data_IF_613098321424
#
_entry.id   IF_613098321424
#
_cell.length_a   1.000
_cell.length_b   1.000
_cell.length_c   1.000
_cell.angle_alpha   90.00
_cell.angle_beta   90.00
_cell.angle_gamma   90.00
#
_symmetry.space_group_name_H-M   'P 1'
#
loop_
_entity.id
_entity.type
_entity.pdbx_description
1 polymer ?
#
# COMPACT_ATOMS: atom_id res chain seq x y z
N UNK A 1 41.80 3.07 -4.90
CA UNK A 1 41.02 3.64 -4.00
C UNK A 1 40.63 3.02 -3.58
N UNK A 2 40.15 2.16 -2.55
CA UNK A 2 39.26 1.09 -1.75
C UNK A 2 37.86 1.90 -2.49
N UNK A 3 36.92 1.65 -3.19
CA UNK A 3 36.09 2.49 -3.15
C UNK A 3 34.63 1.06 -2.14
N UNK A 4 34.62 1.61 -0.61
CA UNK A 4 33.52 0.95 0.44
C UNK A 4 32.65 0.65 -0.35
N UNK A 5 32.09 -0.04 -1.26
CA UNK A 5 30.64 -0.19 -1.25
C UNK A 5 29.83 -0.60 0.10
N UNK A 6 28.95 0.37 0.00
CA UNK A 6 27.97 0.29 1.29
C UNK A 6 26.75 -0.69 1.02
N UNK A 7 26.49 -1.23 2.09
CA UNK A 7 25.42 -2.16 1.80
C UNK A 7 24.16 -1.61 1.96
N UNK A 8 23.50 -2.27 0.91
CA UNK A 8 21.90 -1.66 0.97
C UNK A 8 21.15 -2.57 1.45
N UNK A 9 19.68 -1.91 1.75
CA UNK A 9 19.17 -3.22 2.75
C UNK A 9 17.41 -2.61 2.41
N UNK A 10 16.78 -3.29 2.21
CA UNK A 10 15.07 -2.67 2.42
C UNK A 10 14.73 -2.63 3.75
N UNK A 11 13.81 -1.20 4.16
CA UNK A 11 13.79 -0.83 5.52
C UNK A 11 11.97 -1.42 5.83
N UNK A 12 11.66 -1.36 6.95
CA UNK A 12 10.13 -1.45 7.05
C UNK A 12 9.13 -0.68 6.31
N UNK A 13 8.38 -1.13 5.71
CA UNK A 13 7.53 0.29 5.06
C UNK A 13 6.66 0.80 5.65
N UNK A 14 5.94 1.81 5.27
CA UNK A 14 4.83 2.59 6.11
C UNK A 14 3.65 2.43 5.46
N UNK A 15 2.80 2.85 5.73
CA UNK A 15 1.18 2.35 5.43
C UNK A 15 0.69 2.62 4.11
N UNK A 16 1.46 3.44 3.39
CA UNK A 16 1.14 3.02 1.82
C UNK A 16 2.48 1.95 1.13
N UNK A 17 2.42 1.23 1.86
CA UNK A 17 3.23 0.16 1.83
C UNK A 17 4.55 0.87 0.94
N UNK A 18 5.28 2.08 1.39
CA UNK A 18 6.69 2.63 0.73
C UNK A 18 7.83 1.82 1.55
N UNK A 19 8.92 1.44 0.70
CA UNK A 19 9.65 0.50 2.13
C UNK A 19 11.06 1.59 1.55
N UNK A 20 11.78 2.22 2.39
CA UNK A 20 12.98 2.82 2.17
C UNK A 20 13.99 1.97 1.81
N UNK A 21 14.61 2.24 0.81
CA UNK A 21 16.34 1.81 0.45
C UNK A 21 16.73 2.35 0.93
N UNK A 22 18.02 1.74 2.14
CA UNK A 22 19.00 2.06 3.07
C UNK A 22 20.44 1.63 2.35
N UNK A 23 21.00 2.25 2.32
CA UNK A 23 22.50 2.38 2.09
C UNK A 23 23.11 2.65 3.39
N UNK A 24 24.02 1.67 3.66
CA UNK A 24 25.03 1.84 4.99
C UNK A 24 24.31 1.28 6.21
N UNK A 25 24.11 2.01 7.47
CA UNK A 25 23.53 1.94 8.22
C UNK A 25 22.05 2.44 8.73
N UNK A 26 22.09 4.15 8.05
CA UNK A 26 20.58 4.72 8.52
C UNK A 26 20.54 5.95 7.26
N UNK A 27 21.16 5.41 6.29
CA UNK A 27 20.65 6.49 5.28
C UNK A 27 19.34 5.92 4.19
N UNK A 28 18.75 7.10 3.51
CA UNK A 28 17.80 6.64 2.93
C UNK A 28 18.01 7.25 1.29
N UNK A 29 17.90 6.39 0.13
CA UNK A 29 18.39 7.05 -0.95
C UNK A 29 16.88 7.04 -1.82
N UNK A 30 15.93 6.85 -1.15
CA UNK A 30 14.84 6.66 -1.78
C UNK A 30 13.59 5.42 -1.45
N UNK A 31 12.31 5.47 -1.67
CA UNK A 31 11.01 4.52 -1.23
C UNK A 31 11.19 4.19 -2.32
N UNK A 32 10.78 2.44 -2.17
CA UNK A 32 10.37 2.05 -3.48
C UNK A 32 8.97 1.42 -2.71
N UNK A 33 8.07 1.19 -4.28
CA UNK A 33 6.54 0.65 -3.82
C UNK A 33 6.06 0.47 -5.16
N UNK A 34 4.66 -0.60 -4.86
CA UNK A 34 4.13 -0.90 -5.96
C UNK A 34 2.70 0.12 -5.87
N UNK A 35 2.36 0.52 -7.27
CA UNK A 35 1.11 1.17 -7.56
C UNK A 35 0.72 0.36 -9.10
N UNK A 36 -0.28 -0.28 -8.36
CA UNK A 36 -1.13 -1.68 -9.33
C UNK A 36 -0.01 -2.28 -10.00
N UNK A 37 -0.01 -2.62 -11.33
CA UNK A 37 1.06 -3.79 -12.01
C UNK A 37 2.35 -2.98 -11.85
N UNK A 38 2.49 -1.81 -11.21
CA UNK A 38 4.01 -0.80 -11.88
C UNK A 38 4.61 -0.90 -10.17
N UNK A 39 5.98 -0.56 -10.21
CA UNK A 39 6.57 -0.51 -9.21
C UNK A 39 7.64 0.92 -9.52
N UNK A 40 7.45 1.79 -8.28
CA UNK A 40 7.56 2.85 -8.81
C UNK A 40 8.57 3.15 -7.18
N UNK A 41 9.83 4.54 -7.89
CA UNK A 41 10.65 5.34 -7.16
C UNK A 41 10.18 6.57 -6.62
N UNK A 42 9.98 6.67 -5.24
CA UNK A 42 9.79 7.99 -4.96
C UNK A 42 11.08 8.65 -4.13
N UNK A 43 11.99 9.70 -4.57
CA UNK A 43 12.71 10.36 -4.36
C UNK A 43 12.89 11.59 -3.18
N UNK A 44 13.97 11.98 -2.50
CA UNK A 44 13.82 12.60 -1.03
C UNK A 44 13.37 13.96 -1.60
N UNK A 45 13.30 14.84 -2.74
CA UNK A 45 13.00 15.64 -3.28
C UNK A 45 11.27 15.36 -3.59
N UNK A 46 10.67 14.62 -3.50
CA UNK A 46 8.86 14.19 -3.92
C UNK A 46 8.91 13.81 -4.92
N UNK A 47 9.92 13.48 -6.05
CA UNK A 47 9.96 13.12 -7.13
C UNK A 47 9.78 11.61 -7.25
N UNK A 48 8.32 11.42 -7.87
CA UNK A 48 8.07 9.50 -8.33
C UNK A 48 8.60 9.32 -9.96
N UNK A 49 9.31 8.06 -9.58
CA UNK A 49 9.79 7.30 -10.61
C UNK A 49 9.12 6.23 -11.07
N UNK A 50 8.29 6.31 -12.23
CA UNK A 50 7.33 4.70 -12.77
C UNK A 50 8.73 4.14 -13.76
N UNK A 51 8.79 3.00 -12.82
CA UNK A 51 10.33 1.72 -13.23
C UNK A 51 9.12 0.64 -14.06
N UNK A 52 7.61 1.23 -14.23
CA UNK A 52 7.27 -0.02 -15.45
C UNK A 52 6.88 -1.09 -14.47
N UNK A 53 6.54 -2.06 -15.16
CA UNK A 53 6.26 -3.64 -14.26
C UNK A 53 7.38 -4.47 -14.79
N UNK A 54 7.75 -5.28 -13.99
CA UNK A 54 9.08 -6.21 -13.37
C UNK A 54 8.51 -7.54 -14.04
N UNK A 55 9.95 -7.63 -15.11
CA UNK A 55 9.93 -8.62 -16.16
C UNK A 55 9.26 -9.97 -15.16
N UNK A 56 8.64 -11.23 -15.82
CA UNK A 56 8.07 -12.01 -15.20
C UNK A 56 8.97 -13.01 -14.16
N UNK A 57 8.81 -13.57 -13.26
CA UNK A 57 9.36 -14.15 -12.20
C UNK A 57 10.47 -13.19 -11.74
N UNK A 58 10.45 -11.84 -11.90
CA UNK A 58 11.43 -10.33 -10.98
C UNK A 58 10.78 -10.41 -10.29
N UNK A 59 11.40 -9.97 -8.68
CA UNK A 59 10.63 -9.28 -8.00
C UNK A 59 10.63 -7.85 -8.21
N UNK A 60 9.95 -7.15 -7.92
CA UNK A 60 9.51 -5.28 -8.46
C UNK A 60 9.94 -5.13 -7.47
N UNK A 61 10.58 -4.93 -5.96
CA UNK A 61 11.23 -4.25 -4.99
C UNK A 61 12.63 -4.46 -5.65
N UNK A 62 13.39 -5.61 -6.04
CA UNK A 62 14.44 -5.82 -6.41
C UNK A 62 14.92 -4.97 -7.14
N UNK A 63 14.38 -5.07 -8.35
CA UNK A 63 13.97 -3.92 -9.38
C UNK A 63 14.17 -2.43 -8.98
N UNK A 64 13.49 -1.58 -8.14
CA UNK A 64 13.36 -0.68 -7.67
C UNK A 64 14.75 -0.01 -6.57
N UNK A 65 14.88 -1.28 -5.77
CA UNK A 65 16.01 -1.05 -5.09
C UNK A 65 17.22 -1.23 -6.54
N UNK A 66 17.41 -1.61 -6.78
CA UNK A 66 18.42 -1.76 -8.18
C UNK A 66 18.95 -0.85 -8.71
N UNK A 67 17.62 -0.11 -9.13
CA UNK A 67 17.53 1.14 -9.90
C UNK A 67 17.94 2.84 -8.83
N UNK A 68 17.56 2.47 -7.46
CA UNK A 68 17.71 3.41 -6.88
C UNK A 68 19.20 3.98 -6.39
N UNK A 69 19.61 2.44 -6.64
CA UNK A 69 21.03 1.87 -5.91
C UNK A 69 22.24 2.70 -7.07
N UNK A 70 21.63 2.59 -8.26
CA UNK A 70 22.62 2.84 -9.64
C UNK A 70 22.39 4.16 -9.65
N UNK A 71 21.11 4.78 -9.53
CA UNK A 71 21.05 6.62 -9.32
C UNK A 71 21.98 7.19 -8.16
N UNK A 72 22.10 6.44 -6.93
CA UNK A 72 22.87 6.49 -6.31
C UNK A 72 24.42 6.64 -6.96
N UNK A 73 24.89 5.49 -6.50
CA UNK A 73 26.07 5.41 -7.28
C UNK A 73 26.85 6.19 -8.53
N UNK A 74 25.68 6.52 -9.21
CA UNK A 74 26.08 8.03 -10.53
C UNK A 74 26.07 9.15 -9.59
N UNK A 75 25.37 9.66 -8.31
CA UNK A 75 25.63 10.71 -8.33
C UNK A 75 24.38 11.59 -7.91
N UNK A 76 23.76 10.82 -8.79
CA UNK A 76 21.99 11.44 -9.23
C UNK A 76 20.93 12.12 -8.42
N UNK A 77 21.06 10.80 -7.27
CA UNK A 77 20.03 11.15 -5.83
C UNK A 77 21.06 11.13 -4.75
N UNK A 78 20.62 12.28 -3.43
CA UNK A 78 21.16 12.44 -2.45
C UNK A 78 20.18 11.03 -1.04
N UNK A 79 21.31 10.90 -0.14
CA UNK A 79 20.69 10.28 1.00
C UNK A 79 19.99 11.09 1.96
N UNK A 80 18.89 10.75 2.28
CA UNK A 80 18.52 11.65 3.73
C UNK A 80 18.61 10.49 4.77
N UNK A 81 18.61 11.10 6.07
CA UNK A 81 18.51 10.10 7.20
C UNK A 81 17.06 9.55 7.27
N UNK A 82 17.46 7.99 7.99
CA UNK A 82 16.05 7.37 8.30
C UNK A 82 14.90 8.03 8.53
N UNK A 83 15.12 8.61 9.65
CA UNK A 83 14.60 9.10 10.73
C UNK A 83 13.32 9.87 10.01
N UNK A 84 14.17 11.16 8.93
CA UNK A 84 13.11 11.59 8.52
C UNK A 84 12.55 11.65 7.37
N UNK A 85 12.03 9.87 7.16
CA UNK A 85 11.18 8.81 6.18
C UNK A 85 10.23 8.22 6.70
N UNK A 86 10.43 7.78 8.04
CA UNK A 86 9.79 7.14 8.92
C UNK A 86 8.37 7.71 9.13
N UNK A 87 7.24 7.57 8.71
CA UNK A 87 5.91 8.31 8.60
C UNK A 87 5.76 7.88 10.19
N UNK A 88 5.10 9.37 10.65
CA UNK A 88 4.47 9.31 11.89
C UNK A 88 3.39 7.99 11.60
N UNK A 89 3.02 7.40 12.97
CA UNK A 89 1.77 6.58 13.23
C UNK A 89 0.16 7.23 12.31
N UNK A 90 -0.05 6.90 10.97
CA UNK A 90 -1.52 7.90 10.79
C UNK A 90 -2.47 8.37 11.57
N UNK A 91 -2.64 9.69 11.80
CA UNK A 91 -4.08 9.83 12.33
C UNK A 91 -5.18 9.91 11.06
N UNK A 92 -6.14 9.04 11.72
CA UNK A 92 -7.09 8.91 10.75
C UNK A 92 -7.97 10.03 10.70
N UNK A 93 -8.48 10.19 9.18
CA UNK A 93 -9.51 11.58 9.22
C UNK A 93 -10.63 11.75 10.11
N UNK A 94 -10.56 12.89 10.78
CA UNK A 94 -11.36 13.33 11.55
C UNK A 94 -13.21 13.86 10.15
N UNK A 95 -13.60 12.74 9.96
CA UNK A 95 -14.74 12.97 9.17
C UNK A 95 -15.06 11.59 8.19
N UNK A 96 -15.77 12.03 7.05
CA UNK A 96 -15.85 10.75 5.98
C UNK A 96 -14.36 10.68 5.29
N UNK A 97 -14.20 9.74 4.71
CA UNK A 97 -13.15 9.48 3.64
C UNK A 97 -13.56 9.90 2.36
N UNK A 98 -12.91 10.52 1.44
CA UNK A 98 -13.54 10.51 -0.03
C UNK A 98 -13.33 9.35 -0.71
N UNK A 99 -14.18 9.49 -1.71
CA UNK A 99 -14.50 8.09 -2.23
C UNK A 99 -13.42 7.39 -2.98
N UNK A 100 -12.49 8.03 -3.50
CA UNK A 100 -11.20 7.30 -4.21
C UNK A 100 -10.11 7.85 -3.67
N UNK A 101 -9.03 7.39 -3.46
CA UNK A 101 -7.65 8.01 -2.87
C UNK A 101 -7.32 8.74 -3.84
N UNK A 102 -6.26 9.75 -3.44
CA UNK A 102 -5.77 10.73 -4.53
C UNK A 102 -5.54 10.71 -5.83
N UNK A 103 -4.47 9.53 -6.15
CA UNK A 103 -4.10 9.13 -7.07
C UNK A 103 -4.85 8.29 -8.18
N UNK A 104 -6.18 8.39 -8.00
CA UNK A 104 -7.57 7.04 -8.55
C UNK A 104 -8.35 8.64 -9.29
N UNK A 105 -8.14 9.99 -8.18
CA UNK A 105 -9.30 10.85 -8.38
C UNK A 105 -9.36 11.75 -9.82
N UNK A 106 -8.41 11.43 -10.19
CA UNK A 106 -8.35 12.45 -11.57
C UNK A 106 -7.25 13.14 -11.36
N UNK A 107 -6.64 13.75 -12.73
CA UNK A 107 -5.56 15.06 -12.67
C UNK A 107 -6.41 16.21 -12.76
N UNK A 108 -5.76 16.90 -12.78
CA UNK A 108 -6.10 18.35 -13.00
C UNK A 108 -6.72 18.26 -14.70
N UNK A 109 -7.97 18.69 -14.61
CA UNK A 109 -8.21 18.78 -16.25
C UNK A 109 -8.55 17.45 -16.69
N UNK A 110 -8.81 16.54 -15.62
CA UNK A 110 -9.17 14.90 -16.37
C UNK A 110 -9.85 14.32 -14.98
N UNK A 111 -11.48 14.13 -14.90
CA UNK A 111 -11.80 13.85 -13.53
C UNK A 111 -11.42 12.35 -13.60
N UNK A 112 -12.15 11.31 -12.67
CA UNK A 112 -11.99 10.49 -12.28
C UNK A 112 -12.21 9.59 -13.28
N UNK A 113 -11.87 8.47 -13.89
CA UNK A 113 -12.91 7.78 -14.86
C UNK A 113 -14.27 7.23 -13.79
N UNK A 114 -14.99 6.84 -14.56
CA UNK A 114 -16.48 6.04 -14.59
C UNK A 114 -16.55 4.84 -13.99
N UNK A 115 -15.45 3.89 -14.31
CA UNK A 115 -14.63 2.77 -13.88
C UNK A 115 -14.56 2.75 -12.66
N UNK A 116 -13.54 3.76 -12.25
CA UNK A 116 -12.86 3.98 -10.83
C UNK A 116 -13.51 4.10 -9.92
N UNK A 117 -15.14 5.63 -10.55
CA UNK A 117 -16.38 5.66 -9.20
C UNK A 117 -16.98 3.94 -8.91
N UNK A 118 -17.32 3.32 -9.93
CA UNK A 118 -18.13 2.39 -9.77
C UNK A 118 -17.39 1.32 -9.31
N UNK A 119 -16.21 1.12 -9.61
CA UNK A 119 -15.06 0.11 -8.83
C UNK A 119 -15.03 0.84 -6.86
N UNK A 120 -14.78 1.67 -6.89
CA UNK A 120 -14.95 2.44 -5.70
C UNK A 120 -16.33 2.24 -4.59
N UNK A 121 -17.56 2.42 -5.01
CA UNK A 121 -18.85 1.99 -4.65
C UNK A 121 -19.04 0.39 -4.12
N UNK A 122 -17.82 -0.09 -5.00
CA UNK A 122 -18.36 -2.03 -5.02
C UNK A 122 -17.51 -2.27 -3.73
N UNK A 123 -16.11 -1.46 -3.69
CA UNK A 123 -15.59 -1.64 -3.18
C UNK A 123 -15.85 -0.96 -1.98
N UNK A 124 -16.13 0.07 -0.96
CA UNK A 124 -17.32 0.39 -0.25
C UNK A 124 -17.87 -0.65 0.39
N UNK A 125 -18.76 -0.78 -0.11
CA UNK A 125 -20.31 -1.74 -0.51
C UNK A 125 -19.42 -2.75 0.48
N UNK A 126 -18.66 -3.75 -0.21
CA UNK A 126 -18.78 -4.82 0.20
C UNK A 126 -17.30 -4.69 1.78
N UNK A 127 -16.49 -3.46 1.78
CA UNK A 127 -16.22 -3.46 3.37
C UNK A 127 -16.62 -3.23 3.83
N UNK A 128 -17.97 -2.55 4.27
CA UNK A 128 -19.37 -2.38 4.99
C UNK A 128 -19.75 -3.93 5.03
N UNK A 129 -19.92 -4.52 4.26
CA UNK A 129 -20.31 -5.81 4.29
C UNK A 129 -19.91 -6.75 5.27
N UNK A 130 -18.37 -6.37 5.60
CA UNK A 130 -17.42 -7.59 5.86
C UNK A 130 -16.71 -6.59 6.98
N UNK A 131 -17.72 -5.82 7.37
CA UNK A 131 -17.44 -4.99 8.40
C UNK A 131 -15.61 -4.43 8.34
N UNK A 132 -15.75 -3.62 7.78
CA UNK A 132 -14.05 -3.26 7.54
C UNK A 132 -14.61 -1.44 6.92
N UNK A 133 -13.67 -0.81 7.43
CA UNK A 133 -13.79 0.87 7.41
C UNK A 133 -12.34 1.39 6.82
N UNK A 134 -12.21 2.50 5.99
CA UNK A 134 -11.30 2.69 5.30
C UNK A 134 -10.80 4.05 6.56
N UNK A 135 -9.66 4.35 7.33
CA UNK A 135 -9.86 5.59 8.09
C UNK A 135 -8.95 6.80 7.46
N UNK A 136 -7.90 6.49 6.36
CA UNK A 136 -7.13 7.55 6.20
C UNK A 136 -7.47 8.37 4.73
N UNK A 137 -7.74 7.37 3.33
CA UNK A 137 -7.89 7.31 2.47
C UNK A 137 -9.28 7.08 1.68
N UNK A 138 -9.95 7.45 0.15
CA UNK A 138 -10.75 6.53 -0.23
C UNK A 138 -10.40 5.55 -0.83
N UNK A 139 -10.93 4.41 -1.90
CA UNK A 139 -10.42 3.76 -2.62
C UNK A 139 -9.39 3.78 -3.21
N UNK A 140 -8.27 3.17 -3.57
CA UNK A 140 -6.49 3.25 -4.07
C UNK A 140 -7.07 2.51 -5.08
N UNK A 141 -8.01 1.81 -5.77
CA UNK A 141 -7.53 0.05 -6.74
C UNK A 141 -7.70 -0.93 -6.01
N UNK A 142 -8.23 -1.95 -6.65
CA UNK A 142 -8.48 -3.76 -5.90
C UNK A 142 -7.12 -4.04 -5.28
N UNK A 143 -5.63 -3.96 -6.34
CA UNK A 143 -4.17 -4.12 -5.98
C UNK A 143 -3.57 -3.50 -4.94
N UNK A 144 -4.03 -2.20 -4.38
CA UNK A 144 -3.34 -1.34 -3.83
C UNK A 144 -3.31 -1.69 -2.25
N UNK A 145 -2.38 -1.14 -1.70
CA UNK A 145 -2.23 -1.13 -0.04
C UNK A 145 -3.58 -0.31 0.56
N UNK A 146 -4.41 -0.27 1.09
CA UNK A 146 -5.61 0.51 1.86
C UNK A 146 -5.59 0.56 3.32
N UNK A 147 -5.46 0.89 3.59
CA UNK A 147 -5.12 1.54 5.43
C UNK A 147 -6.57 0.95 5.84
N UNK A 148 -6.79 -0.05 6.59
CA UNK A 148 -8.77 -0.11 7.04
C UNK A 148 -8.63 -0.50 8.67
N UNK A 149 -9.31 -0.08 9.27
CA UNK A 149 -9.84 -0.54 10.55
C UNK A 149 -11.28 -1.80 10.29
N UNK A 150 -10.77 -2.54 11.48
CA UNK A 150 -12.03 -3.90 11.69
C UNK A 150 -12.89 -3.50 12.29
N UNK A 151 -14.12 -2.94 12.09
CA UNK A 151 -15.44 -2.88 12.84
C UNK A 151 -15.59 -3.91 14.26
N UNK A 152 -14.82 -4.99 14.20
CA UNK A 152 -15.30 -6.05 14.41
C UNK A 152 -14.71 -6.31 15.83
N UNK A 153 -13.34 -5.68 15.81
CA UNK A 153 -12.50 -5.71 16.69
C UNK A 153 -11.55 -4.58 17.21
N UNK A 154 -11.69 -3.22 16.25
CA UNK A 154 -10.80 -2.39 16.63
C UNK A 154 -9.55 -2.57 15.79
N UNK A 155 -8.59 -3.11 15.48
CA UNK A 155 -7.51 -3.65 14.19
C UNK A 155 -8.04 -2.88 13.55
N UNK A 156 -6.49 -2.21 13.28
CA UNK A 156 -6.16 -1.41 12.43
C UNK A 156 -5.06 -1.67 11.29
N UNK A 157 -4.58 -1.44 9.81
CA UNK A 157 -3.55 -2.23 9.37
C UNK A 157 -3.96 -1.84 7.62
N UNK A 158 -2.90 -2.37 7.05
CA UNK A 158 -3.11 -2.30 5.27
C UNK A 158 -3.60 -3.67 5.35
N UNK A 159 -4.90 -3.39 4.39
CA UNK A 159 -5.18 -4.73 3.47
C UNK A 159 -5.66 -4.28 2.06
N UNK A 160 -5.95 -5.39 1.05
CA UNK A 160 -6.39 -5.33 -0.19
C UNK A 160 -7.40 -5.52 -0.60
N UNK A 161 -8.10 -5.07 -1.30
CA UNK A 161 -9.66 -5.24 -1.53
C UNK A 161 -10.05 -6.54 -2.61
N UNK A 162 -8.86 -6.88 -3.18
CA UNK A 162 -8.78 -8.16 -4.09
C UNK A 162 -8.45 -8.96 -3.45
N UNK A 163 -8.55 -9.40 -1.55
CA UNK A 163 -8.33 -10.23 -0.76
C UNK A 163 -9.37 -10.28 -0.04
N UNK A 164 -10.04 -9.18 0.06
CA UNK A 164 -11.37 -8.90 0.77
C UNK A 164 -12.84 -9.01 0.15
N UNK A 165 -12.82 -9.22 -1.24
CA UNK A 165 -13.62 -9.35 -1.78
C UNK A 165 -14.73 -11.04 -2.20
N UNK A 166 -13.92 -12.08 -2.20
CA UNK A 166 -14.37 -13.23 -2.58
C UNK A 166 -13.83 -13.28 -4.23
N UNK A 167 -13.57 -14.46 -4.68
CA UNK A 167 -13.45 -14.37 -6.38
C UNK A 167 -13.62 -15.82 -6.47
N UNK A 168 -14.09 -15.68 -7.89
CA UNK A 168 -15.03 -16.99 -8.17
C UNK A 168 -16.59 -17.47 -7.69
N UNK A 169 -17.06 -16.72 -7.30
CA UNK A 169 -18.03 -16.99 -6.17
C UNK A 169 -18.24 -17.45 -4.74
N UNK A 170 -16.74 -17.37 -4.49
CA UNK A 170 -16.37 -17.84 -3.26
C UNK A 170 -16.08 -16.86 -2.10
N UNK A 171 -16.60 -16.88 -0.81
CA UNK A 171 -16.29 -15.84 -0.21
C UNK A 171 -14.82 -15.68 0.38
N UNK A 172 -14.04 -14.55 0.77
CA UNK A 172 -13.01 -14.44 1.38
C UNK A 172 -12.48 -15.36 2.14
N UNK A 173 -11.14 -15.40 2.68
CA UNK A 173 -10.65 -16.16 3.96
C UNK A 173 -11.60 -16.01 4.98
N UNK A 174 -12.14 -16.41 5.92
CA UNK A 174 -12.47 -16.35 6.86
C UNK A 174 -11.23 -15.44 8.19
N UNK A 175 -9.95 -15.43 7.96
CA UNK A 175 -8.99 -14.87 8.12
C UNK A 175 -9.15 -13.58 8.03
N UNK A 176 -8.86 -12.51 9.05
CA UNK A 176 -9.21 -11.11 8.74
C UNK A 176 -7.69 -10.26 9.43
N UNK A 177 -7.21 -10.47 10.51
CA UNK A 177 -5.44 -10.26 10.64
C UNK A 177 -4.50 -10.98 11.71
N UNK A 178 -3.50 -10.79 11.41
CA UNK A 178 -2.80 -10.74 12.09
C UNK A 178 -2.81 -10.46 14.18
N UNK A 179 -2.14 -11.13 14.87
CA UNK A 179 -3.18 -11.59 15.79
C UNK A 179 -3.97 -11.52 16.54
N UNK A 180 -5.09 -12.07 15.48
CA UNK A 180 -6.59 -13.50 15.22
C UNK A 180 -7.55 -11.96 15.93
N UNK A 181 -8.62 -12.42 15.14
CA UNK A 181 -9.75 -11.50 15.70
C UNK A 181 -10.47 -12.14 16.33
N UNK A 182 -12.17 -11.70 16.60
CA UNK A 182 -12.89 -12.47 17.99
C UNK A 182 -13.34 -13.64 17.87
N UNK A 183 -12.87 -14.52 16.86
CA UNK A 183 -12.62 -16.44 16.77
C UNK A 183 -13.59 -16.49 15.42
N UNK A 184 -13.67 -17.25 14.65
CA UNK A 184 -14.10 -17.81 13.05
C UNK A 184 -15.28 -17.95 13.54
N UNK A 185 -15.63 -18.50 14.73
CA UNK A 185 -17.34 -19.11 14.49
C UNK A 185 -18.21 -17.60 15.08
N UNK A 186 -17.72 -16.75 15.74
CA UNK A 186 -18.67 -15.23 15.70
C UNK A 186 -18.16 -14.39 14.35
N UNK A 187 -17.49 -14.76 13.55
CA UNK A 187 -17.07 -14.00 12.30
C UNK A 187 -18.19 -15.13 11.70
N UNK A 188 -18.08 -16.12 11.42
CA UNK A 188 -19.29 -16.65 10.45
C UNK A 188 -20.78 -16.30 10.77
N UNK A 189 -21.21 -15.93 12.18
CA UNK A 189 -22.46 -15.46 12.89
C UNK A 189 -22.34 -13.92 12.43
N UNK A 190 -21.77 -13.29 12.00
CA UNK A 190 -21.83 -11.70 11.88
C UNK A 190 -22.15 -11.34 10.67
N UNK A 191 -20.96 -12.28 9.81
CA UNK A 191 -21.00 -11.65 8.40
C UNK A 191 -22.29 -13.08 7.77
N UNK A 192 -22.85 -12.15 6.60
CA UNK A 192 -23.82 -13.00 6.16
C UNK A 192 -22.93 -14.41 4.33
N UNK A 193 -21.82 -13.89 4.49
CA UNK A 193 -21.47 -14.22 3.34
C UNK A 193 -20.30 -15.48 3.25
N UNK A 194 -19.94 -15.91 4.73
CA UNK A 194 -20.08 -17.17 5.24
C UNK A 194 -21.06 -17.96 5.43
N UNK A 195 -22.35 -17.84 5.91
CA UNK A 195 -22.85 -18.59 5.93
C UNK A 195 -23.75 -19.51 4.67
N UNK A 196 -23.50 -19.22 3.98
CA UNK A 196 -23.76 -19.46 2.41
C UNK A 196 -23.20 -21.02 1.78
#
# INVERSE_FOLDING_TARGET
MSITTLSVRIGEPDIECRYPVIIGADRVIGLAFRWHRNWNALLSDGTEKDLGRPATGQKGIDMAVAWLTEEYAAGRIGAIALDMVRAEAPQPLDGEVPLLHPRMAGTEGKPASLRNIQGAKTALAGLAEHHWKPVLHGFPGSDNPWFLECLLCGWSGVRYWSHLRGRNGEPPRIYRHDGGCIGEDKIRELIPAYQA
#
